data_IF_806181869025
#
_entry.id   IF_806181869025
#
_cell.length_a   1.000
_cell.length_b   1.000
_cell.length_c   1.000
_cell.angle_alpha   90.00
_cell.angle_beta   90.00
_cell.angle_gamma   90.00
#
_symmetry.space_group_name_H-M   'P 1'
#
loop_
_entity.id
_entity.type
_entity.pdbx_description
1 polymer ?
#
# COMPACT_ATOMS: atom_id res chain seq x y z
N UNK A 1 -7.18 -5.27 1.97
CA UNK A 1 -6.23 -6.34 2.30
C UNK A 1 -6.96 -7.83 2.76
N UNK A 2 -7.96 -7.18 3.77
CA UNK A 2 -8.94 -8.92 4.21
C UNK A 2 -9.55 -9.27 3.03
N UNK A 3 -9.93 -9.01 2.39
CA UNK A 3 -10.55 -10.13 1.44
C UNK A 3 -9.82 -10.68 0.01
N UNK A 4 -8.70 -10.24 0.23
CA UNK A 4 -7.26 -10.87 -0.53
C UNK A 4 -7.13 -12.64 -0.06
N UNK A 5 -6.90 -13.58 -0.90
CA UNK A 5 -7.13 -14.70 -0.42
C UNK A 5 -4.86 -15.16 0.16
N UNK A 6 -4.79 -15.46 0.73
CA UNK A 6 -2.96 -15.73 1.53
C UNK A 6 -2.20 -15.96 0.57
N UNK A 7 -2.67 -16.76 -0.79
CA UNK A 7 -1.40 -17.02 -1.82
C UNK A 7 -1.22 -15.87 -2.62
N UNK A 8 -2.65 -15.31 -3.06
CA UNK A 8 -2.46 -13.70 -3.99
C UNK A 8 -1.29 -12.75 -2.95
N UNK A 9 -1.95 -12.64 -1.85
CA UNK A 9 -1.22 -11.70 -0.90
C UNK A 9 0.29 -11.77 -0.84
N UNK A 10 0.82 -13.53 -0.52
CA UNK A 10 2.02 -13.87 -0.43
C UNK A 10 2.61 -13.88 -2.06
N UNK A 11 2.07 -14.28 -2.92
CA UNK A 11 2.81 -14.04 -4.28
C UNK A 11 3.24 -12.27 -4.81
N UNK A 12 2.44 -11.39 -4.62
CA UNK A 12 2.11 -10.23 -5.01
C UNK A 12 3.46 -9.61 -3.87
N UNK A 13 3.48 -9.71 -2.88
CA UNK A 13 4.57 -9.62 -1.59
C UNK A 13 6.40 -10.01 -2.52
N UNK A 14 6.16 -11.24 -2.90
CA UNK A 14 7.18 -12.07 -3.24
C UNK A 14 7.77 -11.44 -4.14
N UNK A 15 6.73 -10.59 -5.32
CA UNK A 15 7.41 -10.05 -6.73
C UNK A 15 7.58 -8.83 -6.56
N UNK A 16 7.14 -8.12 -5.33
CA UNK A 16 7.27 -6.61 -4.98
C UNK A 16 8.58 -7.18 -4.21
N UNK A 17 8.95 -8.12 -3.13
CA UNK A 17 10.34 -7.70 -2.58
C UNK A 17 11.70 -8.47 -3.84
N UNK A 18 11.29 -9.02 -5.06
CA UNK A 18 12.03 -9.59 -5.80
C UNK A 18 12.44 -8.53 -6.31
N UNK A 19 11.45 -7.72 -7.20
CA UNK A 19 11.76 -6.58 -8.03
C UNK A 19 12.16 -5.59 -7.46
N UNK A 20 12.05 -5.22 -5.93
CA UNK A 20 12.45 -4.10 -5.28
C UNK A 20 14.29 -4.24 -5.21
N UNK A 21 14.65 -5.61 -4.66
CA UNK A 21 15.64 -6.30 -4.91
C UNK A 21 16.58 -5.96 -5.63
N UNK A 22 16.28 -6.56 -7.03
CA UNK A 22 16.48 -6.10 -8.77
C UNK A 22 16.94 -4.44 -8.60
N UNK A 23 16.17 -3.64 -8.64
CA UNK A 23 15.94 -2.29 -8.79
C UNK A 23 16.96 -1.93 -8.04
N UNK A 24 17.32 -2.49 -6.82
CA UNK A 24 18.07 -1.84 -5.44
C UNK A 24 20.13 -2.17 -5.96
N UNK A 25 19.33 -3.35 -6.36
CA UNK A 25 20.95 -3.89 -7.02
C UNK A 25 21.47 -3.17 -8.55
N UNK A 26 20.63 -3.14 -9.41
CA UNK A 26 20.83 -1.93 -10.41
C UNK A 26 21.09 -0.70 -10.01
N UNK A 27 20.38 -0.14 -8.91
CA UNK A 27 20.76 0.95 -8.41
C UNK A 27 22.16 0.96 -7.43
N UNK A 28 22.62 0.38 -7.64
CA UNK A 28 23.70 -0.06 -6.47
C UNK A 28 23.45 0.80 -5.11
N UNK A 29 21.90 0.86 -4.27
CA UNK A 29 21.54 1.21 -3.53
C UNK A 29 21.41 0.27 -2.04
N UNK A 30 21.34 0.26 -1.24
CA UNK A 30 21.22 -0.55 0.04
C UNK A 30 20.17 -0.20 0.42
N UNK A 31 19.09 -1.24 0.73
CA UNK A 31 18.19 -0.69 1.58
C UNK A 31 18.09 -0.60 2.53
N UNK A 32 17.00 0.08 3.78
CA UNK A 32 17.27 0.49 5.14
C UNK A 32 16.70 -0.82 6.08
N UNK A 33 15.83 -1.66 5.23
CA UNK A 33 15.58 -2.71 6.10
C UNK A 33 15.84 -3.84 4.95
N UNK A 34 16.80 -4.59 5.35
CA UNK A 34 17.44 -6.01 4.49
C UNK A 34 16.02 -7.02 4.08
N UNK A 35 16.36 -7.03 2.65
CA UNK A 35 15.53 -8.33 1.98
C UNK A 35 16.37 -9.60 1.64
N UNK A 36 15.58 -10.90 2.44
CA UNK A 36 15.78 -11.78 2.21
C UNK A 36 15.06 -12.45 0.95
N UNK A 37 15.99 -12.51 -0.27
CA UNK A 37 15.05 -13.38 -1.38
C UNK A 37 15.13 -14.92 -0.85
N UNK A 38 14.26 -15.65 -2.30
CA UNK A 38 14.18 -17.28 -1.98
C UNK A 38 15.14 -17.73 -2.46
N UNK A 39 15.79 -18.50 -1.61
CA UNK A 39 17.32 -19.54 -2.44
C UNK A 39 16.91 -20.89 -1.70
N UNK A 40 17.66 -21.67 -2.00
CA UNK A 40 17.23 -23.44 -1.72
C UNK A 40 17.18 -23.66 -0.34
N UNK A 41 17.44 -23.01 0.86
CA UNK A 41 17.43 -23.37 2.27
C UNK A 41 16.39 -22.24 2.68
N UNK A 42 15.64 -20.95 2.28
CA UNK A 42 15.00 -20.07 2.20
C UNK A 42 13.67 -20.22 1.02
N UNK A 43 12.85 -21.17 1.26
CA UNK A 43 11.85 -21.09 -0.01
C UNK A 43 10.68 -19.70 -0.11
N UNK A 44 10.82 -18.81 0.84
CA UNK A 44 9.56 -17.65 0.98
C UNK A 44 10.81 -16.30 1.20
N UNK A 45 10.06 -14.96 0.69
CA UNK A 45 10.79 -13.63 1.29
C UNK A 45 10.38 -13.73 2.46
N UNK A 46 11.86 -12.65 3.09
CA UNK A 46 11.19 -12.36 4.49
C UNK A 46 12.23 -10.95 4.70
N UNK A 47 11.82 -9.82 5.44
CA UNK A 47 12.37 -8.58 5.79
C UNK A 47 12.79 -8.60 7.50
N UNK A 48 14.21 -8.01 7.62
CA UNK A 48 14.85 -7.60 8.36
C UNK A 48 14.11 -6.10 8.83
N UNK A 49 14.18 -6.22 10.32
CA UNK A 49 13.90 -4.47 11.12
C UNK A 49 14.87 -3.68 10.59
N UNK A 50 14.98 -2.67 10.73
CA UNK A 50 16.13 -1.45 10.31
C UNK A 50 17.19 -2.05 11.33
N UNK A 51 17.28 -1.75 12.90
CA UNK A 51 18.00 -2.48 13.34
C UNK A 51 19.21 -3.77 13.49
N UNK A 52 18.10 -4.76 13.05
CA UNK A 52 19.32 -5.81 12.57
C UNK A 52 19.52 -6.31 11.34
N UNK A 53 18.81 -5.23 10.09
CA UNK A 53 19.45 -5.69 9.12
C UNK A 53 21.40 -5.61 8.75
N UNK A 54 21.42 -6.52 8.23
CA UNK A 54 22.63 -6.54 7.81
C UNK A 54 24.02 -6.40 8.84
N UNK A 55 23.32 -7.25 10.20
CA UNK A 55 23.78 -7.38 11.32
C UNK A 55 24.53 -9.35 11.39
N UNK A 56 24.84 -10.02 10.61
CA UNK A 56 24.03 -11.34 10.31
C UNK A 56 24.95 -11.88 10.06
N UNK A 57 25.31 -13.29 10.38
CA UNK A 57 26.61 -13.90 9.42
C UNK A 57 25.80 -15.21 9.13
N UNK A 58 24.25 -15.98 9.46
CA UNK A 58 23.87 -16.94 8.80
C UNK A 58 22.29 -17.02 9.79
N UNK A 59 21.18 -16.86 9.16
CA UNK A 59 19.78 -17.11 9.70
C UNK A 59 19.23 -17.93 8.96
N UNK A 60 18.52 -18.80 9.93
CA UNK A 60 17.44 -20.45 9.11
C UNK A 60 16.19 -19.76 8.85
N UNK A 61 15.73 -20.05 8.32
CA UNK A 61 14.81 -19.56 7.60
C UNK A 61 13.37 -19.95 8.66
N UNK A 62 12.28 -18.85 8.89
CA UNK A 62 11.06 -19.25 9.91
C UNK A 62 10.40 -19.92 9.68
N UNK A 63 10.49 -20.63 10.93
CA UNK A 63 10.18 -22.05 11.16
C UNK A 63 10.28 -23.24 10.47
N UNK A 64 11.73 -23.65 10.35
CA UNK A 64 12.35 -24.62 9.64
C UNK A 64 13.25 -24.87 10.77
N UNK A 65 13.88 -24.22 11.72
CA UNK A 65 15.05 -24.39 12.61
C UNK A 65 15.23 -25.20 13.37
N UNK A 66 15.82 -27.04 12.57
CA UNK A 66 16.44 -27.84 13.87
C UNK A 66 17.38 -27.14 14.94
N UNK A 67 17.32 -27.09 15.90
CA UNK A 67 18.27 -26.91 16.96
C UNK A 67 19.86 -27.36 16.82
N UNK A 68 20.93 -26.39 15.71
CA UNK A 68 22.03 -26.53 15.26
C UNK A 68 22.82 -25.13 15.27
N UNK A 69 23.22 -25.02 16.75
CA UNK A 69 24.55 -24.34 17.03
C UNK A 69 25.68 -25.15 16.15
N UNK A 70 26.22 -24.20 14.94
CA UNK A 70 27.44 -24.48 14.20
C UNK A 70 27.95 -23.24 13.98
N UNK A 71 27.70 -22.62 14.94
CA UNK A 71 28.79 -20.98 15.28
C UNK A 71 29.26 -20.95 16.28
N UNK A 72 30.02 -22.09 16.79
CA UNK A 72 30.80 -22.21 17.92
C UNK A 72 32.31 -22.14 17.85
N UNK A 73 32.60 -20.75 17.40
CA UNK A 73 33.91 -20.14 18.41
C UNK A 73 33.98 -21.02 19.98
N UNK A 74 35.30 -21.39 20.04
CA UNK A 74 35.71 -21.95 21.18
C UNK A 74 35.53 -20.97 22.29
N UNK A 75 34.55 -20.23 22.65
CA UNK A 75 34.48 -19.35 23.95
C UNK A 75 33.14 -19.84 24.69
N UNK A 76 33.26 -20.36 25.92
CA UNK A 76 32.03 -20.67 26.54
C UNK A 76 30.35 -20.27 26.58
N UNK A 77 29.36 -21.20 26.51
CA UNK A 77 28.21 -21.16 27.73
C UNK A 77 28.05 -19.72 28.01
N UNK A 78 26.71 -18.83 27.32
CA UNK A 78 26.10 -17.81 27.85
C UNK A 78 24.90 -17.98 27.01
N UNK A 79 23.56 -18.90 27.83
CA UNK A 79 22.66 -19.26 27.89
C UNK A 79 21.71 -17.93 27.72
N UNK A 80 22.28 -16.69 27.82
CA UNK A 80 21.55 -15.26 28.11
C UNK A 80 21.93 -14.50 26.67
N UNK A 81 22.67 -14.84 25.87
CA UNK A 81 22.71 -14.26 24.64
C UNK A 81 21.53 -13.51 24.03
N UNK A 82 21.24 -12.28 23.74
CA UNK A 82 19.66 -11.36 23.02
C UNK A 82 19.33 -12.39 21.99
N UNK A 83 18.24 -12.80 21.85
CA UNK A 83 17.60 -13.16 20.92
C UNK A 83 18.20 -13.06 19.68
N UNK A 84 18.97 -13.47 18.34
CA UNK A 84 19.41 -13.06 17.11
C UNK A 84 18.14 -12.41 16.65
N UNK A 85 18.43 -12.07 15.59
CA UNK A 85 17.80 -11.07 14.53
C UNK A 85 16.98 -12.46 13.73
N UNK A 86 15.76 -11.39 14.46
CA UNK A 86 14.70 -12.40 13.47
C UNK A 86 13.63 -11.79 12.37
N UNK A 87 13.87 -12.62 11.54
CA UNK A 87 13.51 -12.14 10.01
C UNK A 87 11.64 -11.80 10.07
N UNK A 88 11.15 -11.68 9.43
CA UNK A 88 10.03 -11.04 9.82
C UNK A 88 9.34 -11.40 8.10
N UNK A 89 8.64 -12.81 7.99
CA UNK A 89 7.36 -13.33 6.83
C UNK A 89 6.85 -12.32 6.19
N UNK A 90 7.31 -12.57 4.74
CA UNK A 90 6.70 -11.59 3.76
C UNK A 90 5.46 -12.71 3.37
N UNK A 91 4.83 -13.73 3.95
CA UNK A 91 3.89 -14.12 3.52
C UNK A 91 2.86 -14.61 4.76
N UNK A 92 2.02 -15.14 4.11
CA UNK A 92 0.94 -15.92 5.04
C UNK A 92 0.29 -17.04 4.52
N UNK A 93 0.08 -17.80 5.38
CA UNK A 93 -0.58 -19.35 5.29
C UNK A 93 -1.93 -18.93 5.42
N UNK A 94 -2.31 -18.33 6.13
CA UNK A 94 -3.91 -17.87 6.71
C UNK A 94 -4.65 -16.25 6.32
N UNK A 95 -5.91 -16.39 6.14
CA UNK A 95 -6.73 -15.01 5.88
C UNK A 95 -6.30 -14.07 6.77
N UNK A 96 -6.05 -12.81 6.66
CA UNK A 96 -5.86 -11.87 8.11
C UNK A 96 -6.64 -11.94 9.16
N UNK A 97 -7.78 -11.89 9.28
CA UNK A 97 -8.92 -11.99 10.35
C UNK A 97 -8.81 -13.14 10.52
N UNK A 98 -8.18 -14.28 10.40
CA UNK A 98 -8.00 -15.80 11.22
C UNK A 98 -7.00 -15.66 11.47
N UNK A 99 -5.92 -15.29 10.69
CA UNK A 99 -4.42 -15.78 11.68
C UNK A 99 -4.35 -14.34 12.74
N UNK A 100 -4.99 -13.09 12.56
CA UNK A 100 -5.32 -12.48 13.90
C UNK A 100 -5.96 -12.91 14.77
N UNK A 101 -6.87 -13.89 15.04
CA UNK A 101 -7.68 -14.40 16.17
C UNK A 101 -6.72 -15.62 16.74
N UNK A 102 -6.22 -16.49 15.75
CA UNK A 102 -5.40 -17.52 15.92
C UNK A 102 -4.01 -17.47 16.58
N UNK A 103 -3.11 -16.34 16.00
CA UNK A 103 -2.14 -16.01 16.39
C UNK A 103 -1.66 -14.26 15.86
N UNK A 104 -1.90 -13.79 17.06
CA UNK A 104 -1.98 -12.31 17.07
C UNK A 104 -0.38 -11.88 17.26
N UNK A 105 0.35 -12.65 17.40
CA UNK A 105 2.16 -12.60 17.24
C UNK A 105 2.53 -12.36 16.04
N UNK A 106 2.41 -13.82 15.12
CA UNK A 106 2.46 -13.61 13.43
C UNK A 106 1.93 -12.62 12.87
N UNK A 107 0.40 -12.51 13.28
CA UNK A 107 -0.35 -11.19 12.17
C UNK A 107 0.68 -10.18 12.66
N UNK A 108 0.96 -9.97 13.82
CA UNK A 108 2.11 -8.47 14.22
C UNK A 108 3.45 -8.63 13.21
N UNK A 109 3.61 -9.87 13.24
CA UNK A 109 5.22 -9.44 12.62
C UNK A 109 4.77 -9.33 10.76
N UNK A 110 3.68 -10.23 10.58
CA UNK A 110 3.82 -9.96 9.42
C UNK A 110 3.33 -8.70 8.74
N UNK A 111 2.53 -7.73 9.87
CA UNK A 111 2.20 -6.57 9.36
C UNK A 111 3.51 -5.38 9.51
N UNK A 112 4.02 -6.16 10.16
CA UNK A 112 5.89 -4.88 10.60
C UNK A 112 6.36 -5.82 9.49
N UNK A 113 6.31 -6.66 8.73
CA UNK A 113 7.20 -6.99 7.15
C UNK A 113 6.63 -6.41 6.39
N UNK A 114 5.20 -5.99 6.03
CA UNK A 114 4.46 -5.15 5.01
C UNK A 114 4.90 -3.89 5.31
N UNK A 115 5.21 -2.88 6.29
CA UNK A 115 5.33 -1.80 6.55
C UNK A 115 6.78 -1.90 6.21
N UNK A 116 7.47 -2.41 7.06
CA UNK A 116 9.35 -2.36 6.37
C UNK A 116 9.27 -2.83 4.81
N UNK A 117 8.41 -2.92 4.04
CA UNK A 117 8.72 -3.24 2.60
C UNK A 117 8.04 -1.80 2.05
N UNK A 118 7.40 -1.42 2.08
CA UNK A 118 6.50 -0.13 2.36
C UNK A 118 7.29 1.08 2.33
N UNK A 119 8.26 1.05 3.35
CA UNK A 119 9.18 1.94 4.19
C UNK A 119 10.34 1.78 3.02
N UNK A 120 10.83 0.27 2.59
CA UNK A 120 12.30 0.55 1.78
C UNK A 120 11.65 0.98 0.41
N UNK A 121 10.08 0.67 -0.23
CA UNK A 121 9.80 1.57 -1.36
C UNK A 121 9.89 2.83 -1.43
N UNK A 122 9.55 3.44 0.01
CA UNK A 122 9.08 4.52 -0.60
C UNK A 122 10.64 5.60 0.05
N UNK A 123 11.83 4.89 0.74
CA UNK A 123 13.00 5.10 0.60
C UNK A 123 13.52 4.76 -0.68
N UNK A 124 13.77 3.76 -1.64
CA UNK A 124 14.13 3.63 -2.58
C UNK A 124 13.98 4.93 -4.13
N UNK A 125 12.18 4.98 -3.65
CA UNK A 125 11.65 6.64 -4.14
C UNK A 125 12.57 7.59 -4.08
N UNK A 126 12.72 8.10 -2.68
CA UNK A 126 13.25 9.86 -1.79
C UNK A 126 14.43 9.56 -2.47
N UNK A 127 15.44 8.60 -2.38
CA UNK A 127 16.82 8.18 -2.97
C UNK A 127 17.51 8.83 -4.15
N UNK A 128 16.29 8.54 -4.83
CA UNK A 128 16.20 8.59 -6.45
C UNK A 128 15.44 9.70 -7.01
N UNK A 129 14.95 11.01 -6.14
CA UNK A 129 14.09 11.52 -6.35
C UNK A 129 12.96 11.65 -6.78
N UNK A 130 12.50 10.50 -6.67
CA UNK A 130 10.69 10.44 -7.02
C UNK A 130 9.84 11.10 -6.00
N UNK A 131 8.82 11.68 -6.42
CA UNK A 131 8.02 11.95 -5.26
C UNK A 131 6.95 10.90 -4.69
N UNK A 132 6.42 10.44 -4.07
CA UNK A 132 5.72 10.05 -3.33
C UNK A 132 4.52 10.63 -2.80
N UNK A 133 4.48 11.25 -3.13
CA UNK A 133 3.32 12.45 -1.89
C UNK A 133 4.00 12.95 -0.88
N UNK A 134 3.08 13.13 -0.04
CA UNK A 134 3.37 13.27 1.73
C UNK A 134 3.77 12.73 1.98
N UNK A 135 5.52 12.45 2.18
CA UNK A 135 6.26 11.78 3.47
C UNK A 135 5.89 11.16 4.44
N UNK A 136 4.55 12.39 5.29
CA UNK A 136 4.27 11.89 6.99
C UNK A 136 3.13 11.14 6.41
N UNK A 137 2.43 11.16 5.40
CA UNK A 137 0.89 10.89 5.24
C UNK A 137 1.22 8.97 4.96
N UNK A 138 0.08 8.80 5.96
CA UNK A 138 1.02 6.61 5.96
C UNK A 138 0.24 6.57 4.20
N UNK A 139 -0.62 7.06 4.45
CA UNK A 139 -0.90 6.24 2.63
C UNK A 139 -0.25 6.76 1.23
N UNK A 140 0.50 7.65 1.61
CA UNK A 140 1.74 8.09 0.49
C UNK A 140 2.53 7.00 0.87
N UNK A 141 3.10 6.53 1.50
CA UNK A 141 4.43 6.07 2.16
C UNK A 141 3.58 4.26 1.77
N UNK A 142 2.74 4.01 2.08
CA UNK A 142 2.05 2.83 1.84
C UNK A 142 1.21 1.95 0.68
N UNK A 143 1.57 3.03 -0.29
CA UNK A 143 0.78 3.00 -1.56
C UNK A 143 2.37 2.12 -2.40
N UNK A 144 2.34 0.99 -2.23
CA UNK A 144 3.83 0.50 -3.11
C UNK A 144 3.57 0.16 -4.29
N UNK A 145 2.25 -0.22 -4.63
CA UNK A 145 2.53 -0.49 -5.94
C UNK A 145 2.89 0.88 -6.55
N UNK A 146 2.38 2.02 -6.16
CA UNK A 146 2.36 3.44 -7.06
C UNK A 146 3.57 3.94 -7.25
N UNK A 147 4.30 3.87 -6.27
CA UNK A 147 5.55 3.94 -5.43
C UNK A 147 6.79 3.38 -6.58
N UNK A 148 6.66 1.99 -6.13
CA UNK A 148 7.25 1.13 -7.23
C UNK A 148 6.83 1.67 -8.83
N UNK A 149 5.34 1.59 -9.08
CA UNK A 149 5.52 1.94 -10.87
C UNK A 149 6.08 2.99 -11.20
N UNK A 150 5.98 4.08 -9.99
CA UNK A 150 6.55 5.38 -10.30
C UNK A 150 8.49 5.59 -10.51
N UNK A 151 8.60 4.76 -9.69
CA UNK A 151 10.78 4.80 -9.32
C UNK A 151 10.37 3.90 -10.69
N UNK A 152 10.07 2.91 -11.17
CA UNK A 152 10.34 2.36 -12.05
C UNK A 152 10.22 2.53 -13.54
N UNK A 153 9.37 3.19 -13.78
CA UNK A 153 8.14 3.50 -15.08
C UNK A 153 7.66 4.84 -15.48
N UNK A 154 7.33 5.57 -14.43
CA UNK A 154 6.81 6.74 -14.38
C UNK A 154 7.97 8.14 -14.97
N UNK A 155 8.97 8.10 -14.54
CA UNK A 155 10.36 8.27 -15.13
C UNK A 155 11.01 8.44 -16.49
N UNK A 156 10.40 7.22 -17.22
CA UNK A 156 10.92 6.86 -18.64
C UNK A 156 9.28 7.58 -19.27
N UNK A 157 8.20 7.52 -18.74
CA UNK A 157 7.12 8.21 -19.29
C UNK A 157 7.30 9.82 -19.29
N UNK A 158 7.93 10.31 -18.16
CA UNK A 158 7.71 11.96 -18.02
C UNK A 158 9.14 12.38 -18.51
N UNK A 159 10.36 11.30 -18.80
CA UNK A 159 11.55 11.81 -19.04
C UNK A 159 11.64 11.77 -20.51
N UNK A 160 11.24 12.98 -21.01
CA UNK A 160 11.37 13.36 -22.77
C UNK A 160 12.46 14.79 -22.41
N UNK A 161 13.87 14.27 -22.12
CA UNK A 161 14.80 15.12 -22.33
C UNK A 161 15.85 14.27 -23.45
N UNK A 162 14.88 14.10 -24.89
CA UNK A 162 15.50 15.04 -26.20
C UNK A 162 16.22 16.10 -26.53
N UNK A 163 16.86 16.18 -25.88
CA UNK A 163 17.64 18.19 -25.59
C UNK A 163 19.01 17.73 -25.38
N UNK A 164 19.59 16.78 -25.40
CA UNK A 164 21.35 17.21 -25.59
C UNK A 164 21.49 18.07 -26.45
N UNK A 165 21.15 19.41 -26.53
CA UNK A 165 21.64 20.35 -27.34
C UNK A 165 23.32 20.98 -26.23
N UNK A 166 24.48 20.37 -27.41
CA UNK A 166 25.49 21.01 -26.56
C UNK A 166 25.53 22.73 -25.77
N UNK A 167 26.71 23.09 -25.26
CA UNK A 167 26.77 23.87 -25.31
C UNK A 167 27.42 25.33 -26.07
N UNK A 168 26.49 25.73 -26.87
CA UNK A 168 27.41 27.15 -27.50
C UNK A 168 27.85 27.77 -26.77
N UNK A 169 28.92 28.24 -27.07
CA UNK A 169 29.82 29.31 -26.92
C UNK A 169 29.14 30.74 -26.95
N UNK A 170 28.60 31.18 -26.24
CA UNK A 170 28.54 32.46 -26.46
C UNK A 170 26.63 32.76 -26.19
N UNK A 171 26.62 32.89 -24.67
CA UNK A 171 25.16 33.55 -23.73
C UNK A 171 25.63 34.10 -22.61
N UNK A 172 26.21 35.02 -22.23
CA UNK A 172 26.67 35.63 -21.43
C UNK A 172 24.95 36.77 -21.14
N UNK A 173 24.38 36.14 -20.40
CA UNK A 173 23.96 37.60 -19.78
C UNK A 173 22.44 37.25 -19.02
N UNK A 174 22.26 37.38 -17.63
CA UNK A 174 21.43 37.85 -16.67
C UNK A 174 20.08 37.36 -15.86
N UNK A 175 20.54 37.28 -14.61
CA UNK A 175 20.05 37.78 -13.44
C UNK A 175 19.07 36.33 -12.81
N UNK A 176 19.64 36.47 -11.43
CA UNK A 176 18.72 36.53 -10.06
C UNK A 176 17.54 36.12 -9.66
N UNK A 177 17.05 35.15 -9.33
CA UNK A 177 16.09 34.74 -8.36
C UNK A 177 14.92 34.17 -8.46
N UNK A 178 14.44 32.93 -10.05
CA UNK A 178 14.00 32.13 -10.25
C UNK A 178 14.53 30.94 -10.03
N UNK A 179 14.25 30.21 -9.16
CA UNK A 179 14.38 28.52 -8.84
C UNK A 179 13.10 28.12 -9.71
N UNK A 180 12.87 27.73 -11.23
CA UNK A 180 12.04 27.34 -11.67
C UNK A 180 12.18 26.13 -11.88
N UNK A 181 10.97 25.76 -11.33
CA UNK A 181 10.36 24.07 -11.63
C UNK A 181 10.90 23.30 -12.18
N UNK A 182 11.62 23.66 -13.36
CA UNK A 182 12.64 22.46 -14.03
C UNK A 182 13.58 22.01 -12.98
N UNK A 183 13.47 22.06 -11.97
CA UNK A 183 14.46 21.58 -11.49
C UNK A 183 14.40 20.09 -10.39
N UNK A 184 13.10 19.55 -10.61
CA UNK A 184 12.71 18.09 -10.25
C UNK A 184 13.16 17.36 -11.57
N UNK A 185 14.06 17.88 -12.13
CA UNK A 185 14.66 16.60 -13.16
C UNK A 185 14.96 15.30 -11.94
N UNK A 186 14.08 13.98 -12.52
CA UNK A 186 14.31 13.10 -11.42
C UNK A 186 15.77 12.19 -12.01
N UNK A 187 16.67 12.59 -11.08
CA UNK A 187 17.72 12.40 -10.75
C UNK A 187 18.26 10.66 -10.98
N UNK A 188 17.53 9.67 -10.58
CA UNK A 188 17.52 8.31 -10.64
C UNK A 188 19.28 7.47 -11.16
N UNK A 189 19.38 7.41 -10.56
CA UNK A 189 21.19 6.68 -10.57
C UNK A 189 21.82 7.84 -9.99
N UNK A 190 21.51 8.82 -9.72
CA UNK A 190 22.92 9.95 -9.65
C UNK A 190 23.59 9.43 -7.84
N UNK A 191 22.96 9.22 -6.47
CA UNK A 191 23.17 8.76 -5.56
C UNK A 191 22.99 7.36 -5.72
N UNK A 192 24.10 6.45 -4.64
CA UNK A 192 24.16 5.38 -4.86
C UNK A 192 25.33 5.05 -3.82
N UNK A 193 25.07 3.58 -3.17
CA UNK A 193 25.97 3.41 -2.49
C UNK A 193 27.37 2.29 -3.22
N UNK A 194 27.50 2.23 -4.29
CA UNK A 194 28.60 1.62 -4.97
C UNK A 194 29.07 2.45 -6.22
N UNK A 195 28.98 4.26 -6.23
CA UNK A 195 29.72 5.18 -6.48
C UNK A 195 30.48 6.12 -5.87
N UNK A 196 31.60 6.69 -6.32
CA UNK A 196 32.53 7.02 -5.68
C UNK A 196 31.99 8.46 -5.59
N UNK A 197 31.50 9.21 -6.71
CA UNK A 197 31.36 10.93 -6.63
C UNK A 197 29.65 11.09 -5.85
N UNK A 198 28.90 10.16 -6.20
CA UNK A 198 27.79 10.42 -4.89
C UNK A 198 27.62 9.34 -4.41
N UNK A 199 28.41 8.69 -3.25
CA UNK A 199 28.32 7.88 -2.53
C UNK A 199 27.03 8.48 -1.44
N UNK A 200 26.30 7.39 -0.96
CA UNK A 200 25.24 7.27 -0.45
C UNK A 200 25.98 7.52 1.35
N UNK A 201 26.77 6.53 1.76
CA UNK A 201 27.34 6.70 2.72
C UNK A 201 28.26 7.50 2.82
N UNK A 202 28.58 8.73 2.27
CA UNK A 202 29.61 9.54 2.37
C UNK A 202 29.08 10.37 3.11
N UNK A 203 29.91 11.65 3.68
CA UNK A 203 29.20 12.86 4.54
C UNK A 203 28.11 13.80 3.74
N UNK A 204 27.80 13.98 2.25
CA UNK A 204 26.96 14.94 2.06
C UNK A 204 25.61 13.57 2.07
N UNK A 205 26.04 12.68 1.34
CA UNK A 205 24.96 11.26 0.93
C UNK A 205 24.43 10.74 2.64
N UNK A 206 25.26 11.20 3.39
CA UNK A 206 24.89 10.84 4.96
C UNK A 206 23.97 11.76 5.45
N UNK A 207 23.92 13.16 5.23
CA UNK A 207 22.92 14.22 5.30
C UNK A 207 22.07 14.37 4.49
N UNK A 208 21.98 14.12 3.15
CA UNK A 208 21.11 13.68 2.28
C UNK A 208 19.90 12.63 2.99
N UNK A 209 20.55 11.07 3.27
CA UNK A 209 19.76 10.47 3.62
C UNK A 209 18.95 10.86 4.89
N UNK A 210 19.67 11.52 6.22
CA UNK A 210 18.75 11.97 7.01
C UNK A 210 17.71 13.16 6.48
N UNK A 211 17.79 13.95 5.64
CA UNK A 211 17.01 14.93 5.17
C UNK A 211 15.46 14.00 4.75
N UNK A 212 15.85 12.37 4.29
CA UNK A 212 14.38 11.60 4.19
C UNK A 212 13.50 11.63 5.18
N UNK A 213 12.92 12.13 5.61
CA UNK A 213 11.91 12.15 6.77
C UNK A 213 10.81 11.28 6.61
N UNK A 214 10.57 9.84 6.69
CA UNK A 214 9.83 8.86 6.53
C UNK A 214 9.03 8.70 7.92
N UNK A 215 7.99 8.43 8.42
CA UNK A 215 7.52 7.66 9.23
C UNK A 215 8.32 6.59 10.15
N UNK A 216 8.22 6.11 11.59
CA UNK A 216 9.46 5.09 11.96
C UNK A 216 8.12 3.95 11.61
N UNK A 217 8.47 2.59 10.90
CA UNK A 217 8.39 1.66 10.32
C UNK A 217 7.31 1.09 11.65
N UNK A 218 7.31 1.33 12.58
CA UNK A 218 6.70 0.25 13.97
C UNK A 218 5.73 1.53 13.98
N UNK A 219 5.30 2.92 13.71
CA UNK A 219 3.83 3.79 13.34
C UNK A 219 3.03 3.42 12.33
N UNK A 220 4.07 2.95 11.08
CA UNK A 220 3.14 2.67 10.05
C UNK A 220 2.82 1.00 10.30
N UNK A 221 3.43 0.58 10.74
CA UNK A 221 2.73 -1.37 11.36
C UNK A 221 1.61 -0.53 12.51
N UNK A 222 1.22 -0.10 13.10
CA UNK A 222 0.28 0.68 13.86
C UNK A 222 -0.60 1.52 13.28
N UNK A 223 -0.61 2.16 12.72
CA UNK A 223 -1.67 2.56 11.53
C UNK A 223 -2.27 1.72 10.95
N UNK A 224 -1.59 0.65 10.20
CA UNK A 224 -1.86 -0.31 9.14
C UNK A 224 -2.74 -1.26 9.94
N UNK A 225 -2.57 -1.65 11.19
CA UNK A 225 -3.11 -2.33 12.07
C UNK A 225 -4.53 -1.70 12.58
N UNK A 226 -4.61 -0.43 12.83
CA UNK A 226 -5.68 -0.05 13.02
C UNK A 226 -7.05 0.81 11.78
N UNK A 227 -6.03 0.55 10.66
CA UNK A 227 -6.57 0.71 9.22
C UNK A 227 -7.96 -0.75 9.34
N UNK A 228 -6.80 -1.68 9.20
CA UNK A 228 -7.60 -2.98 9.07
C UNK A 228 -8.43 -3.59 10.26
N UNK A 229 -8.14 -2.81 11.42
CA UNK A 229 -9.53 -3.46 12.30
C UNK A 229 -10.47 -2.26 12.03
N UNK A 230 -10.47 -1.22 11.70
CA UNK A 230 -11.69 -0.36 11.09
C UNK A 230 -12.33 -0.95 9.93
N UNK A 231 -11.69 -1.65 9.30
CA UNK A 231 -11.72 -1.87 8.40
C UNK A 231 -13.21 -3.26 7.96
N UNK A 232 -12.95 -3.89 9.22
CA UNK A 232 -13.52 -4.98 9.61
C UNK A 232 -14.81 -4.99 10.53
N UNK A 233 -14.64 -3.55 10.65
CA UNK A 233 -15.89 -3.10 11.82
C UNK A 233 -17.03 -1.96 11.35
N UNK A 234 -16.49 -1.47 9.29
CA UNK A 234 -16.74 -0.98 8.73
C UNK A 234 -18.27 -1.41 8.50
N UNK A 235 -19.37 -1.44 8.73
CA UNK A 235 -20.42 -2.18 7.73
C UNK A 235 -20.72 -2.35 6.41
N UNK A 236 -20.18 -3.47 5.90
CA UNK A 236 -20.84 -3.54 4.68
C UNK A 236 -21.78 -2.79 4.51
N UNK A 237 -22.44 -1.88 3.48
CA UNK A 237 -23.66 -1.81 3.52
C UNK A 237 -23.84 -2.49 2.05
N UNK A 238 -24.23 -3.83 1.79
CA UNK A 238 -24.75 -4.44 0.76
C UNK A 238 -26.07 -3.34 0.09
N UNK A 239 -25.22 -2.85 -0.87
CA UNK A 239 -26.48 -2.37 -1.94
C UNK A 239 -27.80 -3.45 -1.77
N UNK A 240 -29.06 -3.45 -0.80
CA UNK A 240 -30.05 -4.36 -1.37
C UNK A 240 -30.70 -4.18 -2.67
N UNK A 241 -30.43 -4.70 -3.42
CA UNK A 241 -30.72 -4.43 -5.01
C UNK A 241 -32.85 -4.39 -4.83
N UNK A 242 -33.19 -3.22 -5.28
CA UNK A 242 -34.58 -2.75 -5.29
C UNK A 242 -35.89 -3.63 -5.04
N UNK A 243 -35.93 -4.70 -5.60
CA UNK A 243 -36.59 -6.05 -5.77
C UNK A 243 -36.60 -6.86 -4.31
N UNK A 244 -35.57 -6.22 -3.45
CA UNK A 244 -35.67 -6.82 -2.00
C UNK A 244 -36.54 -6.10 -1.33
N UNK A 245 -37.13 -4.51 -1.86
CA UNK A 245 -38.25 -4.16 -1.03
C UNK A 245 -39.42 -4.79 -1.69
N UNK A 246 -39.49 -4.99 -3.11
CA UNK A 246 -41.17 -5.28 -3.55
C UNK A 246 -41.90 -6.19 -2.71
N UNK A 247 -41.12 -7.12 -1.75
CA UNK A 247 -41.67 -8.52 -1.53
C UNK A 247 -42.92 -7.96 -0.64
N UNK A 248 -42.58 -6.80 -0.14
CA UNK A 248 -42.93 -6.90 1.71
C UNK A 248 -44.68 -5.63 1.57
N UNK A 249 -45.01 -5.50 0.19
CA UNK A 249 -45.95 -4.62 -0.03
C UNK A 249 -46.94 -5.62 -0.03
N UNK A 250 -47.06 -7.13 -0.85
CA UNK A 250 -48.25 -7.92 -1.50
C UNK A 250 -48.98 -8.55 -0.41
N UNK A 251 -48.04 -9.07 0.69
CA UNK A 251 -49.22 -10.12 1.67
C UNK A 251 -49.63 -9.62 2.46
N UNK A 252 -50.62 -8.21 2.78
CA UNK A 252 -51.78 -7.86 3.57
C UNK A 252 -52.83 -7.51 2.71
N UNK A 253 -53.67 -8.69 2.02
CA UNK A 253 -54.94 -8.76 2.25
C UNK A 253 -55.05 -10.22 1.63
N UNK A 254 -55.83 -10.81 2.23
CA UNK A 254 -56.61 -12.34 2.07
C UNK A 254 -58.05 -12.23 3.23
N UNK A 255 -59.22 -12.27 2.76
CA UNK A 255 -60.39 -12.74 3.36
C UNK A 255 -61.06 -11.58 3.42
N UNK A 256 -62.17 -11.66 2.36
CA UNK A 256 -63.59 -12.27 1.90
C UNK A 256 -64.25 -11.87 1.01
N UNK A 257 -64.74 -13.65 0.57
CA UNK A 257 -65.09 -13.71 -0.60
C UNK A 257 -66.89 -13.49 -0.53
N UNK A 258 -67.63 -12.39 -0.72
CA UNK A 258 -68.95 -12.68 -1.00
C UNK A 258 -69.46 -11.60 -2.43
N UNK A 259 -69.78 -12.71 -3.91
CA UNK A 259 -70.59 -12.85 -4.43
C UNK A 259 -71.68 -11.28 -4.62
N UNK A 260 -71.60 -10.38 -5.60
CA UNK A 260 -72.52 -10.39 -6.19
C UNK A 260 -72.59 -9.49 -7.56
N UNK A 261 -73.03 -9.66 -8.71
CA UNK A 261 -73.98 -8.57 -9.88
C UNK A 261 -73.39 -7.92 -10.43
N UNK A 262 -72.67 -8.30 -11.83
CA UNK A 262 -73.32 -7.92 -13.22
C UNK A 262 -73.03 -6.37 -13.50
N UNK A 263 -72.58 -6.18 -15.04
CA UNK A 263 -73.26 -5.59 -16.02
C UNK A 263 -72.02 -4.58 -16.50
N UNK A 264 -72.04 -4.08 -17.25
CA UNK A 264 -71.19 -3.39 -18.94
C UNK A 264 -69.96 -3.47 -18.75
N UNK A 265 -68.94 -3.32 -19.58
CA UNK A 265 -69.44 -3.11 -21.10
C UNK A 265 -68.84 -1.79 -22.33
N UNK A 266 -68.03 -2.37 -22.86
CA UNK A 266 -67.64 -2.12 -23.81
C UNK A 266 -66.74 -0.72 -24.44
N UNK A 267 -65.97 -0.77 -25.22
CA UNK A 267 -65.11 -0.41 -26.41
C UNK A 267 -64.14 0.86 -25.69
N UNK A 268 -63.06 0.73 -26.04
CA UNK A 268 -62.03 1.40 -27.09
C UNK A 268 -61.65 2.86 -27.48
N UNK A 269 -60.84 3.45 -27.66
CA UNK A 269 -60.61 4.61 -28.56
C UNK A 269 -59.82 5.53 -27.99
N UNK A 270 -58.31 5.41 -27.89
CA UNK A 270 -57.36 6.11 -29.11
C UNK A 270 -56.94 7.79 -28.69
N UNK A 271 -55.89 7.83 -29.04
CA UNK A 271 -55.52 9.30 -29.42
C UNK A 271 -55.08 10.83 -28.74
N UNK A 272 -54.04 10.34 -27.63
CA UNK A 272 -52.54 11.45 -28.39
C UNK A 272 -53.30 12.91 -27.78
N UNK A 273 -52.11 13.28 -26.63
CA UNK A 273 -51.94 14.93 -26.64
C UNK A 273 -51.05 15.66 -25.41
N UNK A 274 -49.52 15.87 -26.18
CA UNK A 274 -48.49 16.10 -25.44
C UNK A 274 -49.26 18.03 -26.08
N UNK A 275 -49.30 18.83 -24.87
CA UNK A 275 -47.86 19.16 -24.15
C UNK A 275 -47.93 20.25 -22.98
N UNK A 276 -46.36 20.51 -22.59
CA UNK A 276 -45.87 21.67 -22.47
C UNK A 276 -45.61 21.97 -20.75
N UNK A 277 -44.13 22.47 -20.45
CA UNK A 277 -43.87 22.89 -19.55
C UNK A 277 -44.18 23.90 -18.56
N UNK A 278 -44.11 23.66 -17.33
CA UNK A 278 -43.79 24.93 -16.28
C UNK A 278 -42.97 24.49 -14.96
N UNK A 279 -42.64 25.55 -14.96
CA UNK A 279 -41.52 26.22 -13.95
C UNK A 279 -42.02 25.95 -12.84
N UNK A 280 -41.25 25.14 -11.53
CA UNK A 280 -41.48 25.26 -10.45
C UNK A 280 -40.45 24.92 -9.32
N UNK A 281 -39.55 25.36 -8.73
CA UNK A 281 -38.47 25.49 -8.10
C UNK A 281 -39.19 25.62 -6.61
N UNK A 282 -38.99 24.04 -5.53
CA UNK A 282 -39.75 24.68 -4.18
C UNK A 282 -38.51 23.71 -3.20
N UNK A 283 -38.49 24.78 -2.05
CA UNK A 283 -37.46 24.22 -1.00
C UNK A 283 -37.63 23.59 -0.28
N UNK A 284 -37.06 23.10 0.37
CA UNK A 284 -36.80 23.01 2.05
C UNK A 284 -38.14 22.36 3.06
N UNK A 285 -38.47 21.52 3.73
CA UNK A 285 -39.41 21.30 5.02
C UNK A 285 -40.06 19.89 4.84
N UNK A 286 -39.63 18.94 6.06
CA UNK A 286 -39.89 19.34 7.33
C UNK A 286 -39.16 18.22 8.35
N UNK A 287 -38.14 18.64 9.07
CA UNK A 287 -37.49 17.73 10.36
C UNK A 287 -38.72 18.08 11.44
N UNK A 288 -38.92 16.96 12.14
CA UNK A 288 -39.92 17.05 13.35
C UNK A 288 -39.35 15.83 14.65
N UNK A 289 -38.36 15.85 15.26
CA UNK A 289 -38.08 15.18 16.15
C UNK A 289 -39.44 15.34 17.46
N UNK A 290 -39.64 14.20 17.71
CA UNK A 290 -40.50 14.36 19.19
C UNK A 290 -40.20 13.48 20.21
N UNK A 291 -39.81 13.92 21.29
CA UNK A 291 -39.36 13.65 22.32
C UNK A 291 -40.17 12.99 23.35
N UNK A 292 -39.79 11.88 24.09
CA UNK A 292 -40.23 11.46 25.52
C UNK A 292 -39.27 10.96 26.38
#
# INVERSE_FOLDING_TARGET
MHSASPEQLSTWLANVAHILSLASYYLAIRLPAELTLPHRDYPRPTIFNLVSSYRHDDIAFPGTSPSSHFGGGPDGSNNNAPPGPRPRPLYVDKTLPVLAKEDPATYSMFLEAVTLLAYDVSWACCTQGVSIGDRSAFEDVCHIGRNLYNLLIGQQLLGVPTGKRYPSPGSVDKKDGQEDAASMTSWVGRYSHGTARNFLGGAEGADFVKSIKLPGPLKLADKLKTKLSSEVTAPDWEVLQEDAWAEVEDEADGIDARQDKMKNGKVAGDSNKEPRAVSGSGTSGWTKVKSR
#
